data_IF_391445245389
#
_entry.id   IF_391445245389
#
_cell.length_a   1.000
_cell.length_b   1.000
_cell.length_c   1.000
_cell.angle_alpha   90.00
_cell.angle_beta   90.00
_cell.angle_gamma   90.00
#
_symmetry.space_group_name_H-M   'P 1'
#
loop_
_entity.id
_entity.type
_entity.pdbx_description
1 polymer ?
#
# COMPACT_ATOMS: atom_id res chain seq x y z
N UNK A 1 17.89 -27.23 11.20
CA UNK A 1 17.97 -26.43 11.05
C UNK A 1 17.02 -26.12 10.17
N UNK A 2 15.61 -25.58 10.52
CA UNK A 2 14.57 -24.93 9.73
C UNK A 2 15.26 -23.67 8.17
N UNK A 3 14.70 -24.65 7.30
CA UNK A 3 14.69 -24.22 5.75
C UNK A 3 13.86 -22.55 6.26
N UNK A 4 14.31 -21.67 6.40
CA UNK A 4 13.78 -20.09 5.88
C UNK A 4 13.99 -19.70 4.62
N UNK A 5 13.19 -20.84 4.07
CA UNK A 5 12.68 -19.69 2.51
C UNK A 5 11.69 -19.33 3.24
N UNK A 6 11.87 -18.01 3.07
CA UNK A 6 10.90 -16.56 3.11
C UNK A 6 9.96 -17.11 3.33
N UNK A 7 8.50 -16.71 3.61
CA UNK A 7 7.26 -17.40 3.64
C UNK A 7 7.04 -16.19 1.73
N UNK A 8 7.08 -17.03 0.95
CA UNK A 8 6.41 -15.94 -0.29
C UNK A 8 4.71 -16.61 -0.04
N UNK A 9 4.06 -15.11 -0.30
CA UNK A 9 2.75 -15.50 -0.14
C UNK A 9 2.40 -15.75 -1.63
N UNK A 10 2.11 -17.11 -2.21
CA UNK A 10 1.87 -17.43 -3.48
C UNK A 10 0.09 -17.13 -3.52
N UNK A 11 0.12 -16.31 -4.35
CA UNK A 11 -1.11 -16.48 -4.74
C UNK A 11 -1.32 -16.39 -6.08
N UNK A 12 -2.59 -16.84 -6.42
CA UNK A 12 -3.04 -17.30 -7.43
C UNK A 12 -3.90 -16.58 -8.72
N UNK A 13 -3.58 -16.56 -9.88
CA UNK A 13 -4.58 -15.46 -11.14
C UNK A 13 -6.09 -15.47 -10.03
N UNK A 14 -6.45 -17.02 -10.33
CA UNK A 14 -8.00 -17.45 -10.38
C UNK A 14 -8.02 -16.75 -8.63
N UNK A 15 -7.61 -16.20 -7.93
CA UNK A 15 -7.51 -15.70 -6.30
C UNK A 15 -8.51 -14.30 -6.44
N UNK A 16 -9.60 -14.05 -5.45
CA UNK A 16 -10.01 -12.88 -4.91
C UNK A 16 -8.91 -12.07 -4.92
N UNK A 17 -9.11 -10.89 -5.36
CA UNK A 17 -8.37 -9.34 -4.69
C UNK A 17 -8.01 -9.55 -2.92
N UNK A 18 -9.12 -9.66 -2.31
CA UNK A 18 -8.93 -9.63 -0.95
C UNK A 18 -7.98 -10.63 -0.37
N UNK A 19 -7.36 -11.10 -1.31
CA UNK A 19 -6.01 -11.83 -0.99
C UNK A 19 -4.76 -10.78 -0.78
N UNK A 20 -5.22 -10.06 -1.73
CA UNK A 20 -3.85 -8.85 -2.03
C UNK A 20 -3.36 -8.23 -0.88
N UNK A 21 -2.54 -8.40 0.10
CA UNK A 21 -2.16 -7.64 1.00
C UNK A 21 -2.69 -6.20 1.28
N UNK A 22 -2.86 -5.23 1.87
CA UNK A 22 -3.17 -3.83 1.70
C UNK A 22 -4.00 -3.13 0.68
N UNK A 23 -4.62 -4.09 0.19
CA UNK A 23 -6.03 -3.95 -0.64
C UNK A 23 -7.06 -3.16 0.57
N UNK A 24 -7.19 -2.11 0.89
CA UNK A 24 -8.58 -1.97 1.79
C UNK A 24 -9.85 -1.84 1.64
N UNK A 25 -10.90 -1.49 1.85
CA UNK A 25 -12.33 -1.74 1.64
C UNK A 25 -12.75 -0.75 0.46
N UNK A 26 -12.33 0.37 0.06
CA UNK A 26 -12.66 1.54 -0.68
C UNK A 26 -11.35 1.19 -2.03
N UNK A 27 -10.40 0.51 -1.86
CA UNK A 27 -9.75 0.36 -2.89
C UNK A 27 -10.10 -0.98 -4.07
N UNK A 28 -10.82 -1.95 -2.69
CA UNK A 28 -11.83 -3.11 -3.00
C UNK A 28 -12.57 -2.77 -4.44
N UNK A 29 -13.84 -1.02 -3.64
CA UNK A 29 -14.97 -0.80 -4.30
C UNK A 29 -14.77 -0.36 -5.60
N UNK A 30 -13.16 0.37 -6.22
CA UNK A 30 -12.88 0.86 -7.28
C UNK A 30 -12.72 -0.59 -8.31
N UNK A 31 -11.87 -1.29 -7.77
CA UNK A 31 -11.43 -2.97 -8.43
C UNK A 31 -12.63 -3.03 -9.33
N UNK A 32 -13.38 -3.45 -8.12
CA UNK A 32 -14.59 -4.21 -8.85
C UNK A 32 -15.58 -3.15 -9.45
N UNK A 33 -16.10 -2.12 -9.10
CA UNK A 33 -16.68 -1.26 -9.97
C UNK A 33 -15.95 -0.80 -11.58
N UNK A 34 -14.37 -1.02 -11.69
CA UNK A 34 -13.68 -1.43 -12.84
C UNK A 34 -13.95 -2.40 -13.61
N UNK A 35 -14.51 -3.60 -13.11
CA UNK A 35 -14.81 -4.67 -13.68
C UNK A 35 -13.80 -5.77 -13.04
N UNK A 36 -12.67 -5.52 -12.39
CA UNK A 36 -11.86 -6.45 -11.92
C UNK A 36 -12.01 -7.30 -10.33
N UNK A 37 -12.31 -8.69 -10.55
CA UNK A 37 -12.82 -9.55 -9.96
C UNK A 37 -11.69 -10.69 -9.06
N UNK A 38 -10.57 -10.47 -10.04
CA UNK A 38 -9.29 -11.58 -9.80
C UNK A 38 -8.11 -11.00 -9.89
N UNK A 39 -6.89 -11.51 -9.34
CA UNK A 39 -5.68 -11.06 -9.70
C UNK A 39 -5.25 -10.98 -10.78
N UNK A 40 -6.02 -12.44 -12.04
CA UNK A 40 -5.53 -12.07 -13.36
C UNK A 40 -5.93 -11.00 -13.66
N UNK A 41 -6.86 -10.64 -13.54
CA UNK A 41 -7.43 -9.30 -14.26
C UNK A 41 -6.70 -7.78 -14.18
N UNK A 42 -5.92 -8.21 -12.94
CA UNK A 42 -5.33 -6.67 -12.50
C UNK A 42 -3.70 -7.48 -13.33
N UNK A 43 -2.79 -8.40 -13.67
CA UNK A 43 -2.00 -9.21 -14.07
C UNK A 43 -1.86 -8.74 -15.38
N UNK A 44 -2.89 -9.06 -16.29
CA UNK A 44 -2.99 -8.72 -17.85
C UNK A 44 -3.61 -8.16 -18.49
N UNK A 45 -4.03 -7.07 -17.58
CA UNK A 45 -4.69 -6.24 -18.57
C UNK A 45 -3.96 -4.51 -18.85
N UNK A 46 -4.09 -4.32 -20.47
CA UNK A 46 -3.58 -3.20 -20.39
C UNK A 46 -4.65 -2.07 -20.55
N UNK A 47 -4.10 -0.59 -19.75
CA UNK A 47 -4.93 0.44 -20.34
C UNK A 47 -6.22 0.66 -19.35
N UNK A 48 -6.12 0.27 -18.15
CA UNK A 48 -6.91 0.04 -17.19
C UNK A 48 -6.92 1.91 -16.27
N UNK A 49 -6.37 2.47 -16.18
CA UNK A 49 -6.55 4.15 -15.68
C UNK A 49 -8.05 4.47 -16.13
N UNK A 50 -8.65 4.42 -17.40
CA UNK A 50 -9.53 4.84 -17.45
C UNK A 50 -10.63 4.58 -16.56
N UNK A 51 -10.79 3.48 -16.44
CA UNK A 51 -11.78 2.48 -15.84
C UNK A 51 -11.63 3.07 -14.03
N UNK A 52 -10.26 3.03 -13.72
CA UNK A 52 -10.16 3.20 -12.08
C UNK A 52 -10.52 4.77 -12.23
N UNK A 53 -10.07 5.74 -13.11
CA UNK A 53 -10.68 6.83 -12.80
C UNK A 53 -12.09 6.90 -12.63
N UNK A 54 -13.03 6.54 -13.76
CA UNK A 54 -14.40 6.64 -13.86
C UNK A 54 -15.19 5.41 -12.62
N UNK A 55 -14.60 4.61 -11.85
CA UNK A 55 -15.15 4.20 -10.46
C UNK A 55 -14.85 5.36 -9.52
N UNK A 56 -13.65 5.91 -9.44
CA UNK A 56 -13.44 6.85 -8.64
C UNK A 56 -14.13 8.41 -8.32
N UNK A 57 -14.89 8.45 -9.47
CA UNK A 57 -15.72 9.84 -9.97
C UNK A 57 -16.35 9.19 -9.41
N UNK A 58 -17.01 7.94 -9.76
CA UNK A 58 -18.50 7.65 -9.33
C UNK A 58 -18.51 7.61 -7.74
N UNK A 59 -17.47 7.37 -6.85
CA UNK A 59 -17.28 6.85 -5.53
C UNK A 59 -17.31 8.89 -4.46
N UNK A 60 -16.51 9.15 -5.92
CA UNK A 60 -16.42 10.70 -5.76
C UNK A 60 -17.48 11.37 -4.86
N UNK A 61 -18.91 11.39 -5.77
CA UNK A 61 -20.40 11.63 -5.82
C UNK A 61 -21.17 11.11 -4.78
N UNK A 62 -20.75 9.38 -4.56
CA UNK A 62 -21.37 8.63 -3.62
C UNK A 62 -21.27 9.59 -2.13
N UNK A 63 -19.34 9.95 -1.62
CA UNK A 63 -19.24 9.77 -0.66
C UNK A 63 -18.98 11.23 -0.61
N UNK A 64 -19.61 12.34 -0.48
CA UNK A 64 -19.10 13.77 -0.41
C UNK A 64 -18.82 14.00 1.08
N UNK A 65 -17.99 13.19 1.86
CA UNK A 65 -17.53 13.47 3.06
C UNK A 65 -15.80 13.24 2.60
N UNK A 66 -15.57 12.99 1.92
CA UNK A 66 -13.89 12.54 1.70
C UNK A 66 -13.72 13.98 0.37
N UNK A 67 -13.05 14.88 0.79
CA UNK A 67 -12.06 15.57 -0.26
C UNK A 67 -10.90 15.34 -0.76
N UNK A 68 -10.66 16.31 -2.19
CA UNK A 68 -10.22 15.99 -3.16
C UNK A 68 -8.96 15.19 -3.01
N UNK A 69 -8.17 15.46 -2.22
CA UNK A 69 -6.94 14.86 -1.65
C UNK A 69 -7.03 13.56 -1.15
N UNK A 70 -7.97 13.19 -0.36
CA UNK A 70 -8.48 11.56 0.13
C UNK A 70 -8.53 10.90 -1.41
N UNK A 71 -9.00 11.75 -2.38
CA UNK A 71 -9.42 10.81 -4.22
C UNK A 71 -8.13 10.55 -4.83
N UNK A 72 -7.37 11.89 -4.66
CA UNK A 72 -6.05 11.92 -5.10
C UNK A 72 -5.32 10.48 -4.71
N UNK A 73 -5.09 10.16 -3.49
CA UNK A 73 -4.11 9.68 -2.73
C UNK A 73 -5.23 8.24 -2.92
N UNK A 74 -6.28 8.02 -3.14
CA UNK A 74 -6.90 6.36 -3.12
C UNK A 74 -6.46 6.26 -4.77
N UNK A 75 -6.77 7.20 -5.08
CA UNK A 75 -5.93 6.88 -7.29
C UNK A 75 -4.81 6.30 -7.08
N UNK A 76 -3.64 6.52 -6.47
CA UNK A 76 -2.19 6.56 -6.15
C UNK A 76 -1.73 5.05 -5.47
N UNK A 77 -2.73 5.09 -4.83
CA UNK A 77 -2.76 3.27 -3.83
C UNK A 77 -3.39 2.58 -5.29
N UNK A 78 -4.27 2.92 -5.49
CA UNK A 78 -5.21 1.44 -6.96
C UNK A 78 -3.89 1.01 -7.96
N UNK A 79 -3.12 2.02 -8.29
CA UNK A 79 -2.08 2.70 -9.31
C UNK A 79 -0.85 1.48 -8.83
N UNK A 80 -0.60 1.70 -7.26
CA UNK A 80 0.23 0.97 -6.38
C UNK A 80 0.39 -0.51 -6.00
N UNK A 81 -1.11 -0.77 -6.21
CA UNK A 81 -1.81 -2.07 -5.96
C UNK A 81 -1.38 -2.92 -7.22
N UNK A 82 -2.15 -2.23 -8.65
CA UNK A 82 -1.50 -2.60 -9.71
C UNK A 82 -0.46 -3.54 -9.74
N UNK A 83 0.46 -2.27 -9.99
CA UNK A 83 2.01 -2.04 -9.91
C UNK A 83 2.22 -3.22 -9.55
N UNK A 84 1.83 -3.52 -8.38
CA UNK A 84 2.69 -4.68 -7.59
C UNK A 84 2.33 -5.79 -8.02
N UNK A 85 0.76 -6.15 -8.53
CA UNK A 85 0.48 -7.34 -8.81
C UNK A 85 1.24 -7.62 -10.49
N UNK A 86 1.00 -6.34 -11.07
CA UNK A 86 2.10 -6.67 -12.47
C UNK A 86 3.48 -6.90 -12.58
N UNK A 87 4.02 -6.09 -11.63
CA UNK A 87 5.81 -6.60 -10.93
C UNK A 87 5.83 -7.87 -10.19
N UNK A 88 4.31 -8.55 -10.21
CA UNK A 88 4.72 -9.72 -8.93
C UNK A 88 6.17 -10.68 -9.65
N UNK A 89 7.03 -10.84 -8.73
CA UNK A 89 8.27 -11.52 -9.25
C UNK A 89 9.50 -10.77 -9.64
N UNK A 90 9.21 -9.19 -9.34
CA UNK A 90 10.30 -8.82 -10.30
C UNK A 90 10.48 -7.30 -9.45
N UNK A 91 10.24 -7.39 -8.18
CA UNK A 91 10.88 -6.53 -6.79
C UNK A 91 10.50 -7.09 -5.68
N UNK A 92 11.17 -6.88 -4.41
CA UNK A 92 10.98 -7.48 -3.21
C UNK A 92 9.50 -7.17 -2.72
N UNK A 93 8.98 -8.29 -2.65
CA UNK A 93 7.95 -8.09 -1.60
C UNK A 93 7.32 -7.54 -0.11
N UNK A 94 6.55 -6.34 -0.55
CA UNK A 94 6.38 -5.90 0.46
C UNK A 94 5.54 -5.61 1.71
N UNK A 95 6.16 -6.79 2.62
CA UNK A 95 4.96 -7.60 3.73
C UNK A 95 4.07 -5.73 4.11
N UNK A 96 2.86 -6.20 4.71
CA UNK A 96 1.62 -5.05 5.13
C UNK A 96 2.43 -4.24 6.08
N UNK A 97 2.83 -5.08 6.97
CA UNK A 97 3.02 -3.92 8.18
C UNK A 97 4.53 -3.25 8.01
N UNK A 98 5.10 -3.45 7.01
CA UNK A 98 6.26 -2.53 6.44
C UNK A 98 5.74 -1.18 5.48
N UNK A 99 4.31 -1.32 5.10
CA UNK A 99 4.17 -0.34 4.01
C UNK A 99 3.22 0.78 4.89
N UNK A 100 3.84 1.77 4.27
CA UNK A 100 2.59 3.06 4.46
C UNK A 100 1.33 2.96 4.04
N UNK A 101 0.41 3.28 4.79
CA UNK A 101 -1.41 3.26 4.70
C UNK A 101 -1.51 4.35 3.28
N UNK A 102 -0.83 4.86 3.30
CA UNK A 102 -0.95 6.56 2.45
C UNK A 102 -0.60 5.99 0.57
N UNK A 103 0.67 5.34 0.72
CA UNK A 103 1.04 5.33 -0.71
C UNK A 103 1.63 3.53 -1.08
N UNK A 104 0.86 2.68 0.26
CA UNK A 104 1.20 1.40 -0.11
C UNK A 104 2.75 0.69 -0.61
N UNK A 105 3.60 1.82 -0.52
CA UNK A 105 5.09 1.42 -0.62
C UNK A 105 5.90 0.97 0.58
N UNK A 106 7.17 1.28 0.81
CA UNK A 106 7.52 1.28 1.92
C UNK A 106 7.54 2.69 2.99
N UNK A 107 7.83 2.34 4.19
CA UNK A 107 8.20 3.41 4.94
C UNK A 107 9.46 3.62 4.80
N UNK A 108 9.34 5.10 4.47
CA UNK A 108 11.23 5.42 4.67
C UNK A 108 11.85 6.14 6.06
N UNK A 109 10.52 6.95 6.25
CA UNK A 109 10.64 7.58 8.07
C UNK A 109 9.43 6.88 8.51
N UNK A 110 9.50 5.78 9.35
CA UNK A 110 7.91 5.28 9.66
C UNK A 110 7.35 6.04 11.09
N UNK A 111 6.38 6.82 11.00
CA UNK A 111 6.16 7.75 11.85
C UNK A 111 4.71 6.97 12.78
N UNK A 112 4.37 7.04 14.13
CA UNK A 112 3.19 6.16 14.60
C UNK A 112 2.81 7.60 15.43
N UNK A 113 1.35 7.47 15.02
CA UNK A 113 0.12 8.28 15.30
C UNK A 113 -0.14 7.68 17.19
N UNK A 114 -0.68 8.32 17.91
CA UNK A 114 -1.63 7.98 19.17
C UNK A 114 -2.15 6.97 18.98
N UNK A 115 -3.07 6.67 17.79
CA UNK A 115 -3.69 5.34 17.51
C UNK A 115 -3.48 4.20 17.42
N UNK A 116 -2.13 4.47 17.25
CA UNK A 116 -0.80 3.37 16.95
C UNK A 116 -0.46 3.03 15.25
N UNK A 117 -1.07 3.69 14.63
CA UNK A 117 -1.24 3.58 13.16
C UNK A 117 0.57 4.40 12.41
N UNK A 118 1.05 3.37 11.83
CA UNK A 118 2.55 3.82 11.41
C UNK A 118 2.40 4.77 10.16
N UNK A 119 2.88 5.68 9.54
CA UNK A 119 2.84 6.25 7.89
C UNK A 119 4.37 6.57 7.91
N UNK A 120 4.69 6.74 6.54
CA UNK A 120 5.60 7.69 5.96
C UNK A 120 5.23 9.03 6.54
N UNK A 121 6.31 9.72 7.11
CA UNK A 121 6.62 11.01 7.94
C UNK A 121 6.36 11.99 6.72
N UNK A 122 6.81 11.87 5.12
CA UNK A 122 6.99 12.68 4.73
C UNK A 122 5.50 12.72 4.02
N UNK A 123 5.07 11.75 3.79
CA UNK A 123 3.36 11.38 3.73
C UNK A 123 2.51 11.87 4.46
N UNK A 124 2.74 11.78 5.47
CA UNK A 124 1.51 12.42 7.02
C UNK A 124 1.78 13.35 6.81
N UNK A 125 2.59 14.28 6.89
CA UNK A 125 3.26 16.27 7.01
C UNK A 125 2.28 16.09 5.86
N UNK A 126 2.71 15.86 4.56
CA UNK A 126 1.41 16.31 3.44
C UNK A 126 0.39 16.41 3.38
N UNK A 127 -0.53 15.16 4.07
CA UNK A 127 -1.96 14.95 4.54
C UNK A 127 -2.43 15.85 5.06
N UNK A 128 -1.51 15.91 6.36
CA UNK A 128 -1.79 16.92 8.00
C UNK A 128 -1.87 18.58 7.43
N UNK A 129 -1.19 18.59 6.29
CA UNK A 129 -1.26 20.17 5.81
C UNK A 129 -2.44 20.47 5.38
N UNK A 130 -3.22 19.49 4.83
CA UNK A 130 -4.74 19.78 4.27
C UNK A 130 -5.84 19.22 5.29
N UNK A 131 -5.78 18.49 5.85
CA UNK A 131 -7.26 17.68 6.72
C UNK A 131 -6.22 17.40 7.84
N UNK A 132 -6.77 18.11 9.38
CA UNK A 132 -6.10 18.01 10.60
C UNK A 132 -6.88 16.57 10.97
N UNK A 133 -7.03 15.04 10.29
CA UNK A 133 -7.39 13.68 10.68
C UNK A 133 -6.37 12.91 10.38
N UNK A 134 -6.48 12.13 10.64
CA UNK A 134 -5.71 10.76 10.74
C UNK A 134 -6.37 10.32 9.26
N UNK A 135 -5.39 9.95 8.43
CA UNK A 135 -5.93 8.95 6.79
C UNK A 135 -6.83 7.80 7.35
N UNK A 136 -6.46 7.33 8.26
CA UNK A 136 -7.35 5.92 8.68
C UNK A 136 -8.51 6.32 9.74
N UNK A 137 -8.08 6.52 10.74
CA UNK A 137 -8.93 6.06 11.93
C UNK A 137 -10.33 8.00 11.69
N UNK A 138 -9.36 8.76 11.01
CA UNK A 138 -10.54 9.81 11.11
C UNK A 138 -10.11 10.41 12.32
N UNK A 139 -9.44 10.62 13.34
CA UNK A 139 -9.63 11.36 14.49
C UNK A 139 -8.66 12.50 14.58
N UNK A 140 -8.92 13.03 15.26
CA UNK A 140 -7.94 14.60 15.03
C UNK A 140 -6.37 14.39 15.43
N UNK A 141 -5.86 14.74 14.61
CA UNK A 141 -4.27 14.30 14.72
C UNK A 141 -3.55 15.61 14.28
N UNK A 142 -2.44 16.00 14.75
CA UNK A 142 -1.55 17.06 14.59
C UNK A 142 -0.46 16.43 14.40
N UNK A 143 0.81 17.20 13.90
CA UNK A 143 2.03 16.48 13.96
C UNK A 143 2.72 16.51 14.85
N UNK A 144 2.68 17.37 15.95
CA UNK A 144 3.45 17.29 17.01
C UNK A 144 2.77 15.75 18.07
N UNK A 145 1.91 15.54 17.82
CA UNK A 145 1.52 14.31 18.16
C UNK A 145 1.96 12.69 17.70
N UNK A 146 2.83 13.01 16.46
CA UNK A 146 3.93 11.84 15.51
C UNK A 146 4.81 11.74 16.57
N UNK A 147 5.26 10.42 16.65
CA UNK A 147 6.76 10.06 17.44
C UNK A 147 7.47 9.19 15.90
N UNK A 148 8.18 9.28 16.20
CA UNK A 148 9.60 8.39 14.78
C UNK A 148 9.18 7.09 15.50
N UNK A 149 8.76 5.76 14.76
CA UNK A 149 9.15 4.52 15.17
C UNK A 149 9.93 4.22 15.00
N UNK A 150 11.54 4.22 15.69
CA UNK A 150 12.64 3.97 15.03
C UNK A 150 12.89 2.03 14.98
N UNK A 151 11.64 1.36 16.38
CA UNK A 151 12.17 0.00 15.92
C UNK A 151 11.55 -0.27 14.71
N UNK A 152 10.75 -0.03 14.44
CA UNK A 152 9.60 -0.10 12.82
C UNK A 152 10.84 0.47 11.52
N UNK A 153 11.58 1.56 11.86
CA UNK A 153 12.49 1.77 10.63
C UNK A 153 13.70 0.87 10.62
N UNK A 154 14.33 0.04 11.89
CA UNK A 154 15.29 -0.14 11.91
C UNK A 154 14.50 -2.30 11.58
N UNK A 155 13.43 -2.75 12.35
CA UNK A 155 13.01 -4.00 11.29
C UNK A 155 12.81 -3.38 9.85
N UNK A 156 12.28 -2.45 9.17
CA UNK A 156 12.38 -2.26 7.84
C UNK A 156 13.52 -2.91 6.92
N UNK A 157 14.51 -1.82 7.37
CA UNK A 157 16.33 -1.61 7.03
C UNK A 157 16.56 -3.21 7.08
N UNK A 158 16.65 -4.02 8.13
CA UNK A 158 16.77 -5.54 8.50
C UNK A 158 16.11 -6.24 7.80
N UNK A 159 15.00 -6.52 7.21
CA UNK A 159 14.22 -6.83 6.12
C UNK A 159 14.50 -6.76 4.81
N UNK A 160 14.64 -5.17 4.04
CA UNK A 160 15.38 -4.90 3.27
C UNK A 160 16.73 -5.66 2.89
N UNK A 161 17.84 -5.66 3.83
CA UNK A 161 19.07 -5.89 4.06
C UNK A 161 18.84 -7.71 3.44
N UNK A 162 18.19 -8.65 4.61
CA UNK A 162 18.09 -9.53 4.65
C UNK A 162 17.67 -10.58 3.65
N UNK A 163 16.23 -10.05 3.04
CA UNK A 163 15.25 -10.32 1.64
C UNK A 163 15.42 -10.23 0.50
N UNK A 164 16.26 -9.37 0.58
CA UNK A 164 16.40 -8.43 -1.12
C UNK A 164 17.77 -9.16 -2.03
N UNK A 165 18.43 -9.27 -1.12
CA UNK A 165 19.43 -9.80 -1.73
C UNK A 165 19.50 -11.27 -2.36
N UNK A 166 19.04 -11.89 -3.52
CA UNK A 166 19.98 -12.75 -3.98
C UNK A 166 21.43 -12.59 -4.14
N UNK A 167 22.13 -13.77 -3.64
CA UNK A 167 23.89 -13.74 -3.84
C UNK A 167 24.21 -14.73 -4.74
N UNK A 168 24.46 -14.45 -6.07
CA UNK A 168 25.55 -15.41 -6.10
C UNK A 168 27.29 -15.52 -5.94
N UNK A 169 27.69 -16.80 -5.66
CA UNK A 169 28.70 -17.07 -5.03
C UNK A 169 29.49 -17.25 -6.33
N UNK A 170 30.59 -16.13 -6.58
CA UNK A 170 31.52 -16.80 -7.29
C UNK A 170 32.57 -17.43 -6.31
N UNK A 171 32.26 -18.75 -7.03
CA UNK A 171 33.57 -19.18 -7.10
C UNK A 171 33.56 -21.06 -7.12
N UNK A 172 34.06 -21.60 -8.59
CA UNK A 172 35.48 -21.64 -9.14
C UNK A 172 34.54 -21.78 -10.35
#
# INVERSE_FOLDING_TARGET
MANNQGRRQILNMADGLEKIEGVGKVSMDVFLRAGFNTIGDLKEEGGYAQRIQNAIDVLKVERPEFNNQYWKNLSIRCDAIIRRVKDAGTFPYIPSQYMCPISLNWMEDPVVTPSGVSYDRALLEEWLRNDPHDPLTREVLTIDQVYANRNLKDAIEHYRNTYVHFSIPLTN
#
